data_IF_593738451213
#
_entry.id   IF_593738451213
#
_cell.length_a   1.000
_cell.length_b   1.000
_cell.length_c   1.000
_cell.angle_alpha   90.00
_cell.angle_beta   90.00
_cell.angle_gamma   90.00
#
_symmetry.space_group_name_H-M   'P 1'
#
loop_
_entity.id
_entity.type
_entity.pdbx_description
1 polymer ?
#
# COMPACT_ATOMS: atom_id res chain seq x y z
N UNK A 1 -3.30 -10.78 10.57
CA UNK A 1 -2.30 -11.35 11.41
C UNK A 1 -2.25 -12.30 11.60
N UNK A 2 -3.58 -12.90 12.02
CA UNK A 2 -3.00 -14.22 12.44
C UNK A 2 -2.72 -15.63 11.74
N UNK A 3 -2.54 -14.90 10.17
CA UNK A 3 -1.82 -15.87 9.45
C UNK A 3 -0.47 -15.86 8.97
N UNK A 4 -0.01 -15.13 9.66
CA UNK A 4 1.56 -14.84 9.77
C UNK A 4 2.39 -16.16 10.53
N UNK A 5 2.96 -16.28 9.67
CA UNK A 5 3.84 -18.02 9.87
C UNK A 5 5.37 -17.38 9.94
N UNK A 6 5.75 -15.88 9.32
CA UNK A 6 7.01 -15.86 9.57
C UNK A 6 7.61 -15.11 10.64
N UNK A 7 6.81 -14.50 11.52
CA UNK A 7 7.00 -13.60 12.75
C UNK A 7 6.27 -13.38 13.83
N UNK A 8 5.37 -14.95 13.52
CA UNK A 8 4.49 -15.28 14.75
C UNK A 8 4.98 -16.27 16.05
N UNK A 9 5.01 -16.10 16.86
CA UNK A 9 5.29 -16.99 17.74
C UNK A 9 4.05 -17.25 18.78
N UNK A 10 3.99 -18.52 19.33
CA UNK A 10 3.09 -19.06 20.39
C UNK A 10 4.34 -19.25 21.69
N UNK A 11 4.01 -19.01 22.86
CA UNK A 11 4.12 -19.04 24.27
C UNK A 11 4.03 -19.97 24.55
N UNK A 12 4.82 -21.31 24.83
CA UNK A 12 4.91 -22.60 25.50
C UNK A 12 4.41 -22.05 27.10
N UNK A 13 4.37 -23.55 27.89
CA UNK A 13 4.01 -22.94 29.44
C UNK A 13 5.14 -23.22 30.08
N UNK A 14 6.48 -23.35 29.40
CA UNK A 14 7.66 -23.63 30.22
C UNK A 14 8.33 -21.64 29.90
N UNK A 15 7.38 -21.22 29.11
CA UNK A 15 7.89 -19.06 29.25
C UNK A 15 8.89 -19.17 27.95
N UNK A 16 8.65 -20.13 27.17
CA UNK A 16 9.66 -20.32 25.64
C UNK A 16 8.83 -19.54 24.37
N UNK A 17 9.41 -18.84 23.88
CA UNK A 17 8.35 -18.44 22.18
C UNK A 17 9.24 -19.32 21.30
N UNK A 18 8.53 -20.20 20.63
CA UNK A 18 8.56 -20.76 19.18
C UNK A 18 7.96 -20.26 18.10
N UNK A 19 8.76 -20.56 17.36
CA UNK A 19 7.97 -19.66 15.88
C UNK A 19 6.69 -21.23 15.10
N UNK A 20 5.87 -20.27 14.71
CA UNK A 20 4.95 -21.19 14.43
C UNK A 20 5.43 -22.40 12.94
N UNK A 21 4.64 -23.28 13.29
CA UNK A 21 5.19 -24.00 12.05
C UNK A 21 3.88 -23.68 10.72
N UNK A 22 5.12 -23.81 9.77
CA UNK A 22 4.61 -23.18 7.89
C UNK A 22 4.47 -24.35 7.24
N UNK A 23 4.91 -25.60 7.33
CA UNK A 23 4.74 -26.93 6.85
C UNK A 23 3.26 -26.95 5.75
N UNK A 24 3.54 -27.06 4.50
CA UNK A 24 2.79 -26.79 3.60
C UNK A 24 1.64 -25.19 3.24
N UNK A 25 2.58 -24.34 4.36
CA UNK A 25 1.67 -22.96 4.03
C UNK A 25 2.94 -22.53 3.07
N UNK A 26 2.65 -21.12 2.27
CA UNK A 26 3.54 -20.42 2.17
C UNK A 26 3.91 -19.11 2.81
N UNK A 27 5.09 -18.50 3.03
CA UNK A 27 5.50 -17.51 3.96
C UNK A 27 4.13 -16.12 3.47
N UNK A 28 3.92 -15.91 5.10
CA UNK A 28 2.93 -14.82 5.29
C UNK A 28 4.15 -13.98 6.26
N UNK A 29 4.46 -12.97 5.60
CA UNK A 29 4.76 -11.50 6.92
C UNK A 29 3.30 -10.64 6.59
N UNK A 30 2.67 -10.56 7.95
CA UNK A 30 2.06 -9.75 7.96
C UNK A 30 2.10 -8.24 7.83
N UNK A 31 3.65 -8.03 8.29
CA UNK A 31 3.97 -6.49 8.46
C UNK A 31 3.95 -5.72 6.70
N UNK A 32 4.39 -6.74 5.91
CA UNK A 32 4.70 -6.44 4.42
C UNK A 32 3.24 -6.24 4.08
N UNK A 33 2.54 -6.96 4.33
CA UNK A 33 1.38 -7.68 3.60
C UNK A 33 0.42 -6.47 3.99
N UNK A 34 0.62 -5.94 4.61
CA UNK A 34 -0.40 -4.76 4.94
C UNK A 34 0.19 -3.22 5.21
N UNK A 35 1.49 -3.04 4.87
CA UNK A 35 1.95 -2.23 4.17
C UNK A 35 2.03 -1.71 2.95
N UNK A 36 1.99 -2.68 2.04
CA UNK A 36 1.87 -2.72 0.52
C UNK A 36 0.31 -1.96 0.47
N UNK A 37 -0.62 -3.19 1.13
CA UNK A 37 -2.25 -3.43 0.96
C UNK A 37 -2.50 -1.40 1.42
N UNK A 38 -1.97 -1.11 2.31
CA UNK A 38 -2.01 0.67 2.53
C UNK A 38 -1.30 1.84 1.73
N UNK A 39 -0.37 1.18 1.14
CA UNK A 39 0.46 2.26 -0.09
C UNK A 39 -0.24 1.73 -1.26
N UNK A 40 -0.69 0.74 -1.43
CA UNK A 40 -1.73 0.89 -2.98
C UNK A 40 -3.09 1.55 -2.51
N UNK A 41 -4.15 1.64 -1.21
CA UNK A 41 -4.91 2.50 -1.21
C UNK A 41 -4.76 3.68 -1.35
N UNK A 42 -3.68 3.90 -0.51
CA UNK A 42 -3.17 5.70 0.01
C UNK A 42 -2.80 6.15 -2.14
N UNK A 43 -2.41 5.04 -2.80
CA UNK A 43 -2.01 5.76 -4.22
C UNK A 43 -3.72 6.04 -5.00
N UNK A 44 -4.57 4.83 -4.01
CA UNK A 44 -5.48 4.69 -5.51
C UNK A 44 -6.66 5.88 -4.90
N UNK A 45 -6.51 6.03 -3.59
CA UNK A 45 -7.29 7.39 -2.78
C UNK A 45 -7.00 9.02 -3.40
N UNK A 46 -5.30 8.95 -3.88
CA UNK A 46 -4.67 10.49 -4.38
C UNK A 46 -4.93 10.09 -6.03
N UNK A 47 -5.31 9.64 -6.58
CA UNK A 47 -5.25 8.90 -7.97
C UNK A 47 -6.88 9.78 -8.15
N UNK A 48 -8.18 9.16 -7.39
CA UNK A 48 -9.03 9.52 -7.18
C UNK A 48 -9.58 11.43 -7.03
N UNK A 49 -8.64 11.59 -6.25
CA UNK A 49 -8.56 13.02 -5.37
C UNK A 49 -8.23 13.56 -6.19
N UNK A 50 -7.12 13.51 -7.53
CA UNK A 50 -6.64 14.61 -8.57
C UNK A 50 -8.00 14.30 -9.33
N UNK A 51 -8.66 12.95 -9.72
CA UNK A 51 -9.74 13.06 -11.15
C UNK A 51 -10.76 14.15 -10.10
N UNK A 52 -11.09 15.02 -9.20
CA UNK A 52 -12.17 15.12 -8.74
C UNK A 52 -11.77 16.23 -8.38
N UNK A 53 -11.25 17.62 -7.99
CA UNK A 53 -10.55 18.74 -8.33
C UNK A 53 -11.16 19.71 -9.33
N UNK A 54 -12.26 20.17 -9.10
CA UNK A 54 -12.14 21.66 -10.11
C UNK A 54 -11.78 22.80 -10.13
N UNK A 55 -11.09 22.41 -8.16
CA UNK A 55 -10.66 23.68 -8.00
C UNK A 55 -9.17 23.57 -8.73
N UNK A 56 -8.53 22.67 -9.61
CA UNK A 56 -7.02 22.78 -9.64
C UNK A 56 -6.79 23.73 -10.81
N UNK A 57 -6.04 24.73 -10.28
CA UNK A 57 -5.96 25.89 -11.58
C UNK A 57 -5.27 25.06 -12.50
N UNK A 58 -5.75 25.53 -13.53
CA UNK A 58 -5.54 24.80 -15.01
C UNK A 58 -4.62 26.25 -15.45
N UNK A 59 -2.98 25.81 -15.51
CA UNK A 59 -2.37 26.96 -16.34
C UNK A 59 -2.93 26.94 -17.74
N UNK A 60 -3.36 28.29 -17.86
CA UNK A 60 -3.33 28.89 -19.33
C UNK A 60 -2.14 28.85 -19.88
N UNK A 61 -1.74 27.14 -20.87
CA UNK A 61 -0.70 27.65 -21.55
C UNK A 61 -1.16 28.94 -22.76
N UNK A 62 0.20 29.49 -22.91
CA UNK A 62 -0.46 31.05 -23.64
C UNK A 62 -0.37 30.54 -24.88
N UNK A 63 -1.32 31.32 -25.53
CA UNK A 63 -2.02 30.87 -26.88
C UNK A 63 -0.71 31.80 -27.77
N UNK A 64 -0.06 30.31 -28.29
CA UNK A 64 0.61 30.05 -29.37
C UNK A 64 -0.28 30.84 -30.31
N UNK A 65 0.03 31.98 -30.42
CA UNK A 65 -0.19 33.20 -31.28
C UNK A 65 0.36 32.70 -32.39
N UNK A 66 -0.27 31.80 -33.64
CA UNK A 66 0.08 31.20 -34.70
C UNK A 66 -0.18 32.37 -36.00
N UNK A 67 0.65 33.84 -35.40
CA UNK A 67 0.61 34.59 -36.67
C UNK A 67 1.07 34.00 -37.97
N UNK A 68 0.19 33.86 -38.38
CA UNK A 68 0.01 33.50 -40.33
C UNK A 68 -0.05 34.39 -40.95
N UNK A 69 0.86 34.99 -41.64
CA UNK A 69 0.99 35.94 -42.46
C UNK A 69 -0.29 36.07 -43.82
#
# INVERSE_FOLDING_TARGET
MWDDNVKTRVLDADGTYKRVDRRGRAPLNSQEFFADQATKLAKKQQSESHKQNPNQFQPMMSLKISLTR
#
